data_IF_186175724797
#
_entry.id   IF_186175724797
#
_cell.length_a   1.000
_cell.length_b   1.000
_cell.length_c   1.000
_cell.angle_alpha   90.00
_cell.angle_beta   90.00
_cell.angle_gamma   90.00
#
_symmetry.space_group_name_H-M   'P 1'
#
loop_
_entity.id
_entity.type
_entity.pdbx_description
1 polymer ?
#
# COMPACT_ATOMS: atom_id res chain seq x y z
N UNK A 1 59.29 9.33 25.75
CA UNK A 1 58.65 9.73 24.11
C UNK A 1 57.90 8.33 24.25
N UNK A 2 56.28 9.32 24.44
CA UNK A 2 55.34 8.40 24.63
C UNK A 2 54.04 8.83 23.85
N UNK A 3 54.07 8.63 22.09
CA UNK A 3 52.66 9.20 21.68
C UNK A 3 51.49 9.03 22.01
N UNK A 4 50.96 9.40 22.47
CA UNK A 4 49.07 8.82 22.49
C UNK A 4 48.86 9.34 20.88
N UNK A 5 48.10 8.19 20.21
CA UNK A 5 47.06 8.74 19.03
C UNK A 5 46.42 9.25 19.55
N UNK A 6 45.52 10.18 19.31
CA UNK A 6 44.62 10.66 19.27
C UNK A 6 43.75 10.50 17.64
N UNK A 7 43.00 9.48 18.11
CA UNK A 7 42.21 8.87 17.34
C UNK A 7 41.32 10.05 16.72
N UNK A 8 41.85 10.35 15.76
CA UNK A 8 40.58 10.73 14.90
C UNK A 8 39.58 10.70 14.44
N UNK A 9 38.45 10.62 14.63
CA UNK A 9 37.32 9.88 13.93
C UNK A 9 35.88 10.83 14.63
N UNK A 10 35.19 11.63 13.70
CA UNK A 10 34.39 11.54 12.43
C UNK A 10 34.00 12.09 12.16
N UNK A 11 33.97 12.53 10.57
CA UNK A 11 33.38 13.07 9.74
C UNK A 11 31.75 12.55 10.11
N UNK A 12 30.72 13.42 9.11
CA UNK A 12 29.48 13.04 9.03
C UNK A 12 28.45 13.65 10.04
N UNK A 13 28.12 14.97 10.17
CA UNK A 13 26.72 15.31 10.64
C UNK A 13 25.75 14.55 9.26
N UNK A 14 25.28 13.98 9.75
CA UNK A 14 24.35 13.30 8.66
C UNK A 14 22.83 13.99 9.16
N UNK A 15 22.27 15.06 8.57
CA UNK A 15 21.15 16.17 8.63
C UNK A 15 19.75 14.84 9.06
N UNK A 16 19.47 14.74 10.77
CA UNK A 16 18.45 13.77 10.78
C UNK A 16 17.34 14.70 10.48
N UNK A 17 16.85 14.26 9.23
CA UNK A 17 15.66 14.72 8.81
C UNK A 17 14.85 13.97 9.20
N UNK A 18 13.55 14.09 10.71
CA UNK A 18 13.00 13.95 11.12
C UNK A 18 11.32 14.07 9.56
N UNK A 19 11.93 12.14 9.23
CA UNK A 19 10.56 11.82 8.37
C UNK A 19 9.11 11.60 9.84
N UNK A 20 8.20 12.45 8.96
CA UNK A 20 7.18 12.37 9.97
C UNK A 20 6.42 11.02 8.95
N UNK A 21 5.99 10.12 9.61
CA UNK A 21 5.43 8.90 8.98
C UNK A 21 3.61 9.14 8.95
N UNK A 22 2.67 8.91 8.46
CA UNK A 22 1.46 9.02 8.73
C UNK A 22 0.50 8.14 8.41
N UNK A 23 -0.96 7.50 8.70
CA UNK A 23 -1.17 6.42 8.60
C UNK A 23 -1.81 6.95 6.95
N UNK A 24 -1.76 6.66 5.94
CA UNK A 24 -2.62 6.92 4.84
C UNK A 24 -3.56 5.77 5.30
N UNK A 25 -5.21 5.94 4.04
CA UNK A 25 -6.03 5.44 3.94
C UNK A 25 -5.86 4.94 2.32
N UNK A 26 -5.60 4.39 1.37
CA UNK A 26 -5.92 4.10 0.07
C UNK A 26 -6.62 2.91 -0.39
N UNK A 27 -7.53 3.50 -1.49
CA UNK A 27 -8.56 2.59 -1.96
C UNK A 27 -8.03 2.42 -3.22
N UNK A 28 -8.72 1.40 -3.88
CA UNK A 28 -8.60 0.33 -4.91
C UNK A 28 -9.64 0.05 -5.43
N UNK A 29 -9.93 0.07 -6.46
CA UNK A 29 -11.37 -0.22 -6.89
C UNK A 29 -10.95 -1.51 -8.17
N UNK A 30 -11.54 -3.02 -7.99
CA UNK A 30 -11.26 -3.93 -9.02
C UNK A 30 -12.66 -4.32 -9.31
N UNK A 31 -12.15 -5.26 -11.04
CA UNK A 31 -13.31 -5.59 -11.51
C UNK A 31 -13.04 -7.20 -11.24
N UNK A 32 -14.56 -7.85 -10.83
CA UNK A 32 -15.09 -9.44 -10.69
C UNK A 32 -16.22 -9.31 -11.98
N UNK A 33 -15.66 -10.73 -12.52
CA UNK A 33 -16.48 -11.22 -13.56
C UNK A 33 -17.45 -12.28 -12.70
N UNK A 34 -17.18 -12.13 -11.11
CA UNK A 34 -18.40 -13.44 -10.40
C UNK A 34 -19.56 -13.15 -10.82
N UNK A 35 -20.19 -14.51 -10.55
CA UNK A 35 -21.73 -14.36 -11.05
C UNK A 35 -22.66 -14.03 -9.66
N UNK A 36 -21.81 -13.97 -8.58
CA UNK A 36 -22.99 -13.07 -7.47
C UNK A 36 -22.04 -12.22 -6.47
N UNK A 37 -22.48 -11.26 -5.78
CA UNK A 37 -21.65 -10.63 -5.00
C UNK A 37 -20.68 -11.11 -3.72
N UNK A 38 -21.14 -12.17 -3.67
CA UNK A 38 -20.49 -13.27 -2.50
C UNK A 38 -19.30 -13.71 -2.59
N UNK A 39 -19.00 -14.03 -3.87
CA UNK A 39 -17.93 -14.93 -5.08
C UNK A 39 -17.10 -13.56 -5.67
N UNK A 40 -17.76 -12.29 -5.47
CA UNK A 40 -17.05 -11.46 -6.44
C UNK A 40 -16.02 -10.93 -4.82
N UNK A 41 -16.55 -10.59 -4.11
CA UNK A 41 -15.63 -10.41 -2.88
C UNK A 41 -14.63 -11.45 -2.19
N UNK A 42 -14.96 -12.93 -2.45
CA UNK A 42 -14.39 -13.89 -2.61
C UNK A 42 -12.96 -13.94 -3.56
N UNK A 43 -13.48 -13.55 -4.91
CA UNK A 43 -12.32 -13.75 -5.79
C UNK A 43 -11.35 -12.17 -5.69
N UNK A 44 -11.85 -11.47 -5.15
CA UNK A 44 -10.90 -10.47 -4.74
C UNK A 44 -10.75 -10.24 -3.48
N UNK A 45 -10.39 -10.95 -2.86
CA UNK A 45 -10.13 -11.37 -1.53
C UNK A 45 -9.22 -12.41 -1.86
N UNK A 46 -9.04 -13.27 -2.96
CA UNK A 46 -8.18 -14.30 -3.42
C UNK A 46 -6.91 -13.86 -3.93
N UNK A 47 -7.55 -13.09 -5.16
CA UNK A 47 -6.58 -12.20 -5.68
C UNK A 47 -5.69 -10.99 -5.04
N UNK A 48 -5.78 -10.85 -3.51
CA UNK A 48 -5.18 -9.93 -2.99
C UNK A 48 -4.56 -11.02 -1.63
N UNK A 49 -5.07 -11.96 -1.54
CA UNK A 49 -3.65 -12.84 -0.75
C UNK A 49 -2.44 -12.72 -0.58
N UNK A 50 -1.73 -12.99 -1.90
CA UNK A 50 -0.16 -12.86 -2.05
C UNK A 50 0.32 -11.11 -1.04
N UNK A 51 -0.67 -10.15 -1.14
CA UNK A 51 -0.30 -8.98 -0.67
C UNK A 51 -0.94 -8.76 1.26
N UNK A 52 -1.66 -9.42 1.80
CA UNK A 52 -2.51 -9.69 2.85
C UNK A 52 -1.90 -9.14 4.03
N UNK A 53 -0.33 -9.66 4.29
CA UNK A 53 0.58 -8.46 5.15
C UNK A 53 1.04 -7.66 4.90
N UNK A 54 0.88 -7.27 3.94
CA UNK A 54 2.18 -5.85 3.46
C UNK A 54 1.18 -4.19 3.97
N UNK A 55 0.35 -4.64 4.53
CA UNK A 55 -0.76 -3.59 5.32
C UNK A 55 -1.41 -3.97 6.15
N UNK A 56 -2.02 -2.65 6.88
CA UNK A 56 -1.93 -2.69 8.28
C UNK A 56 -4.11 -3.98 8.19
N UNK A 57 -4.57 -3.28 7.27
CA UNK A 57 -5.77 -3.83 7.28
C UNK A 57 -6.33 -3.73 5.06
N UNK A 58 -7.59 -4.62 5.05
CA UNK A 58 -7.71 -5.14 3.77
C UNK A 58 -9.69 -5.09 3.68
N UNK A 59 -9.95 -3.99 3.74
CA UNK A 59 -12.13 -4.19 3.82
C UNK A 59 -11.97 -4.25 2.06
N UNK A 60 -13.49 -5.17 2.06
CA UNK A 60 -13.72 -5.14 0.37
C UNK A 60 -15.23 -5.09 0.38
N UNK A 61 -15.62 -3.78 -0.45
CA UNK A 61 -17.08 -3.51 -0.43
C UNK A 61 -17.87 -3.42 -1.70
N UNK A 62 -18.58 -3.54 -1.78
CA UNK A 62 -19.30 -3.91 -3.27
C UNK A 62 -19.80 -2.27 -3.66
N UNK A 63 -19.15 -1.56 -4.94
CA UNK A 63 -19.68 -0.10 -5.58
C UNK A 63 -21.22 0.03 -6.20
N UNK A 64 -21.10 -0.70 -7.76
CA UNK A 64 -21.80 -0.79 -8.51
C UNK A 64 -22.15 -2.12 -9.57
N UNK A 65 -22.97 -2.21 -10.03
CA UNK A 65 -23.29 -3.84 -10.90
C UNK A 65 -23.59 -3.26 -12.89
N UNK A 66 -22.49 -3.22 -13.58
CA UNK A 66 -22.99 -3.45 -14.95
C UNK A 66 -23.18 -4.63 -15.69
N UNK A 67 -23.05 -5.81 -15.07
CA UNK A 67 -23.13 -7.06 -16.02
C UNK A 67 -21.85 -7.57 -15.56
N UNK A 68 -20.98 -6.85 -14.38
CA UNK A 68 -19.92 -7.58 -14.14
C UNK A 68 -19.83 -6.55 -12.22
N UNK A 69 -19.17 -6.69 -11.32
CA UNK A 69 -19.01 -6.50 -9.99
C UNK A 69 -17.67 -5.56 -9.89
N UNK A 70 -18.03 -4.30 -9.49
CA UNK A 70 -17.27 -3.86 -8.79
C UNK A 70 -16.90 -3.60 -7.54
N UNK A 71 -15.67 -3.70 -7.44
CA UNK A 71 -15.18 -4.27 -5.79
C UNK A 71 -14.40 -3.34 -5.13
N UNK A 72 -14.50 -2.43 -4.01
CA UNK A 72 -13.09 -1.47 -3.50
C UNK A 72 -12.44 -1.96 -2.35
N UNK A 73 -10.79 -1.85 -2.79
CA UNK A 73 -10.30 -2.39 -1.47
C UNK A 73 -10.03 -1.57 -0.80
N UNK A 74 -9.92 -2.19 0.40
CA UNK A 74 -9.27 -0.45 1.37
C UNK A 74 -8.10 -0.72 2.14
N UNK A 75 -6.87 -0.81 1.80
CA UNK A 75 -5.33 -0.29 2.16
C UNK A 75 -5.28 0.64 3.07
N UNK A 76 -4.37 0.21 4.72
CA UNK A 76 -3.90 1.08 5.57
C UNK A 76 -2.04 0.66 5.55
N UNK A 77 -1.96 1.76 4.91
CA UNK A 77 -0.54 1.58 4.96
C UNK A 77 -0.04 3.12 5.86
N UNK A 78 1.38 3.28 6.11
CA UNK A 78 2.29 4.09 7.21
C UNK A 78 3.09 4.69 5.50
N UNK A 79 3.43 6.16 5.66
CA UNK A 79 3.61 6.56 4.30
C UNK A 79 4.31 8.11 5.13
N UNK A 80 5.04 8.84 3.85
CA UNK A 80 6.07 10.36 4.38
C UNK A 80 4.82 11.37 3.69
N UNK A 81 3.99 10.94 2.73
CA UNK A 81 2.90 11.62 2.04
C UNK A 81 2.15 10.70 1.28
N UNK A 82 0.91 11.58 0.62
CA UNK A 82 -0.27 10.61 0.28
C UNK A 82 -0.01 10.20 -1.32
N UNK A 83 0.75 11.10 -1.68
CA UNK A 83 0.91 10.30 -3.69
C UNK A 83 1.55 9.17 -3.32
N UNK A 84 3.31 8.99 -2.50
CA UNK A 84 4.07 7.71 -1.95
C UNK A 84 3.52 6.88 -1.51
N UNK A 85 1.98 7.07 -0.77
CA UNK A 85 1.27 5.51 -0.40
C UNK A 85 0.53 5.46 -1.43
N UNK A 86 -0.40 5.48 -2.32
CA UNK A 86 -0.59 5.35 -3.56
C UNK A 86 -0.11 4.99 -4.58
N UNK A 87 1.12 5.41 -5.06
CA UNK A 87 2.27 4.68 -5.75
C UNK A 87 2.19 3.18 -5.34
N UNK A 88 2.79 3.08 -3.78
CA UNK A 88 3.59 2.05 -3.17
C UNK A 88 2.28 1.21 -3.35
N UNK A 89 1.09 1.16 -3.17
CA UNK A 89 0.16 0.70 -3.42
C UNK A 89 -0.30 -0.06 -4.86
N UNK A 90 -0.55 0.47 -5.64
CA UNK A 90 -0.08 0.75 -6.94
C UNK A 90 0.93 -0.51 -7.59
N UNK A 91 2.03 -0.12 -7.21
CA UNK A 91 2.98 -0.85 -7.31
C UNK A 91 3.08 -2.52 -6.97
N UNK A 92 2.79 -2.30 -5.84
CA UNK A 92 2.45 -3.88 -5.13
C UNK A 92 1.21 -4.43 -5.68
N UNK A 93 0.46 -4.26 -5.80
CA UNK A 93 -0.77 -4.63 -6.97
C UNK A 93 -0.29 -5.50 -8.08
N UNK A 94 0.31 -3.98 -8.92
CA UNK A 94 1.07 -4.87 -9.96
C UNK A 94 1.86 -6.23 -9.82
N UNK A 95 2.88 -5.68 -8.93
CA UNK A 95 3.87 -6.81 -8.49
C UNK A 95 3.04 -8.52 -8.31
N UNK A 96 2.11 -8.21 -7.14
CA UNK A 96 1.58 -9.22 -7.25
C UNK A 96 0.42 -10.24 -8.65
N UNK A 97 0.39 -9.28 -9.53
CA UNK A 97 -0.67 -9.54 -10.90
C UNK A 97 -1.68 -9.28 -10.69
N UNK A 98 -2.07 -8.31 -9.63
CA UNK A 98 -3.83 -7.54 -9.48
C UNK A 98 -3.77 -6.27 -10.30
N UNK A 99 -4.99 -6.23 -11.46
CA UNK A 99 -5.16 -5.56 -12.03
C UNK A 99 -6.28 -4.77 -11.35
N UNK A 100 -5.64 -3.38 -10.59
CA UNK A 100 -6.92 -2.35 -10.52
C UNK A 100 -7.61 -1.04 -11.66
N UNK A 101 -8.60 -1.27 -11.76
CA UNK A 101 -9.34 0.24 -12.50
C UNK A 101 -8.51 1.70 -11.79
N UNK A 102 -8.83 1.65 -10.66
CA UNK A 102 -8.52 3.14 -10.44
C UNK A 102 -7.72 2.65 -8.77
N UNK A 103 -6.74 3.46 -8.12
CA UNK A 103 -6.17 3.35 -6.97
C UNK A 103 -5.78 5.12 -6.76
N UNK A 104 -6.71 5.33 -5.65
CA UNK A 104 -6.74 6.86 -4.83
C UNK A 104 -6.76 6.84 -3.46
N UNK A 105 -6.19 7.99 -2.78
CA UNK A 105 -6.51 8.33 -1.11
C UNK A 105 -7.90 8.33 -0.61
N UNK A 106 -8.08 7.99 0.24
CA UNK A 106 -9.38 8.50 0.91
C UNK A 106 -8.90 9.60 1.89
N UNK A 107 -10.24 10.65 1.59
CA UNK A 107 -9.81 11.96 1.67
C UNK A 107 -10.66 12.50 3.08
#
# INVERSE_FOLDING_TARGET
MTVTPESATAADTADDVDVVLETVVVLARLRSDAADEAAAVADVRQRLYPVRGLFDDIVVERREDEGYFWVVARFVTVSTDVHTAVVGVTETLREAGVTADEVWAAG
#
